data_IF_556231162214
#
_entry.id   IF_556231162214
#
_cell.length_a   1.000
_cell.length_b   1.000
_cell.length_c   1.000
_cell.angle_alpha   90.00
_cell.angle_beta   90.00
_cell.angle_gamma   90.00
#
_symmetry.space_group_name_H-M   'P 1'
#
loop_
_entity.id
_entity.type
_entity.pdbx_description
1 polymer ?
#
# COMPACT_ATOMS: atom_id res chain seq x y z
N UNK A 1 14.58 11.64 103.69
CA UNK A 1 14.25 11.35 102.08
C UNK A 1 13.96 12.69 101.74
N UNK A 2 14.74 13.63 101.00
CA UNK A 2 15.02 14.99 100.13
C UNK A 2 13.92 14.83 99.36
N UNK A 3 13.18 15.83 99.33
CA UNK A 3 12.67 16.27 98.53
C UNK A 3 13.17 17.12 97.27
N UNK A 4 12.85 16.15 96.35
CA UNK A 4 13.00 16.41 94.59
C UNK A 4 12.58 18.31 94.35
N UNK A 5 13.23 18.95 94.04
CA UNK A 5 12.69 20.49 93.62
C UNK A 5 11.97 20.33 92.87
N UNK A 6 10.87 20.99 92.43
CA UNK A 6 9.43 21.39 91.74
C UNK A 6 10.19 21.90 90.55
N UNK A 7 10.87 22.49 90.60
CA UNK A 7 11.52 22.72 89.29
C UNK A 7 12.11 21.86 88.37
N UNK A 8 12.71 21.28 88.79
CA UNK A 8 12.97 20.10 88.06
C UNK A 8 11.83 19.34 87.05
N UNK A 9 10.43 19.38 87.43
CA UNK A 9 9.55 18.34 87.27
C UNK A 9 8.54 19.51 86.06
N UNK A 10 9.10 20.91 86.44
CA UNK A 10 8.26 22.17 85.53
C UNK A 10 8.98 21.86 83.72
N UNK A 11 10.05 21.99 84.16
CA UNK A 11 11.54 21.86 82.93
C UNK A 11 11.23 21.04 82.21
N UNK A 12 11.10 19.44 82.79
CA UNK A 12 10.91 18.61 82.09
C UNK A 12 9.31 18.07 81.19
N UNK A 13 8.40 18.76 81.08
CA UNK A 13 7.30 18.67 81.23
C UNK A 13 7.25 19.83 79.72
N UNK A 14 7.60 21.14 79.61
CA UNK A 14 8.16 22.06 78.77
C UNK A 14 9.18 21.59 77.32
N UNK A 15 10.08 20.36 78.14
CA UNK A 15 11.14 20.11 77.26
C UNK A 15 10.16 19.23 76.38
N UNK A 16 9.10 17.87 77.04
CA UNK A 16 8.25 17.25 76.20
C UNK A 16 7.55 17.38 75.26
N UNK A 17 6.69 19.02 75.62
CA UNK A 17 5.92 19.39 75.10
C UNK A 17 6.10 19.88 73.52
N UNK A 18 7.85 20.76 73.95
CA UNK A 18 8.48 21.34 72.97
C UNK A 18 8.54 20.18 71.66
N UNK A 19 9.95 18.93 72.40
CA UNK A 19 9.78 17.93 71.43
C UNK A 19 8.83 17.15 70.76
N UNK A 20 7.40 17.24 71.29
CA UNK A 20 6.27 16.52 70.81
C UNK A 20 5.74 17.20 69.61
N UNK A 21 5.67 18.82 69.52
CA UNK A 21 5.21 19.78 68.60
C UNK A 21 6.22 20.08 67.25
N UNK A 22 7.46 20.28 67.94
CA UNK A 22 8.84 19.88 66.38
C UNK A 22 8.33 18.37 66.00
N UNK A 23 8.50 17.53 66.28
CA UNK A 23 8.60 15.70 65.80
C UNK A 23 7.34 15.89 64.90
N UNK A 24 6.12 16.51 65.64
CA UNK A 24 4.98 16.18 64.42
C UNK A 24 4.55 17.28 63.35
N UNK A 25 5.30 18.59 63.27
CA UNK A 25 5.56 19.27 62.58
C UNK A 25 6.93 18.68 61.27
N UNK A 26 7.96 17.59 61.98
CA UNK A 26 8.74 17.82 61.05
C UNK A 26 8.26 15.86 60.27
N UNK A 27 7.22 15.00 60.67
CA UNK A 27 6.86 14.47 59.78
C UNK A 27 5.51 14.72 59.11
N UNK A 28 4.99 15.73 59.39
CA UNK A 28 3.82 16.02 58.90
C UNK A 28 4.51 17.21 57.12
N UNK A 29 5.16 18.08 57.83
CA UNK A 29 6.17 18.59 56.68
C UNK A 29 6.45 17.27 55.62
N UNK A 30 7.40 16.52 56.58
CA UNK A 30 8.07 15.62 55.76
C UNK A 30 6.78 15.01 54.97
N UNK A 31 5.92 14.54 55.11
CA UNK A 31 5.28 13.58 55.03
C UNK A 31 4.36 14.13 53.62
N UNK A 32 3.83 15.57 53.96
CA UNK A 32 3.67 16.95 52.87
C UNK A 32 4.52 16.44 51.63
N UNK A 33 5.60 16.57 51.83
CA UNK A 33 6.92 16.51 51.00
C UNK A 33 6.72 15.22 49.90
N UNK A 34 7.16 14.72 50.75
CA UNK A 34 7.28 13.15 49.63
C UNK A 34 5.64 12.68 49.14
N UNK A 35 4.51 13.19 49.57
CA UNK A 35 3.51 13.04 49.01
C UNK A 35 3.61 14.00 47.92
N UNK A 36 4.29 15.06 48.12
CA UNK A 36 3.84 15.91 46.96
C UNK A 36 5.15 15.65 45.52
N UNK A 37 6.12 15.16 46.53
CA UNK A 37 7.19 14.55 45.42
C UNK A 37 6.50 13.49 44.58
N UNK A 38 6.44 12.45 45.46
CA UNK A 38 5.83 11.09 44.88
C UNK A 38 4.63 11.56 43.54
N UNK A 39 3.65 12.05 43.66
CA UNK A 39 2.48 13.27 42.70
C UNK A 39 3.40 13.91 41.66
N UNK A 40 3.68 14.83 41.68
CA UNK A 40 4.92 14.91 40.64
C UNK A 40 5.63 14.33 40.06
N UNK A 41 6.42 13.17 40.85
CA UNK A 41 7.00 12.34 40.05
C UNK A 41 6.33 11.84 38.92
N UNK A 42 5.07 10.69 39.74
CA UNK A 42 3.40 10.14 38.97
C UNK A 42 3.26 11.18 38.09
N UNK A 43 3.25 11.85 38.04
CA UNK A 43 2.47 13.21 36.91
C UNK A 43 3.64 13.17 35.97
N UNK A 44 4.63 13.89 36.13
CA UNK A 44 5.84 13.89 35.14
C UNK A 44 5.99 12.82 34.49
N UNK A 45 6.10 11.49 35.24
CA UNK A 45 6.60 10.12 34.27
C UNK A 45 5.20 9.38 33.76
N UNK A 46 3.69 10.37 34.18
CA UNK A 46 2.63 10.07 33.57
C UNK A 46 2.54 10.52 32.09
N UNK A 47 3.20 11.93 31.99
CA UNK A 47 3.18 12.92 31.07
C UNK A 47 4.38 12.47 29.72
N UNK A 48 5.73 12.27 30.35
CA UNK A 48 6.51 10.99 30.02
C UNK A 48 6.00 9.90 29.09
N UNK A 49 5.03 9.04 29.69
CA UNK A 49 4.73 7.66 29.07
C UNK A 49 3.72 8.14 27.87
N UNK A 50 2.56 9.33 28.09
CA UNK A 50 1.61 9.47 27.17
C UNK A 50 2.60 10.10 25.86
N UNK A 51 3.47 10.91 25.89
CA UNK A 51 4.37 11.51 24.96
C UNK A 51 5.03 10.62 24.29
N UNK A 52 5.68 9.48 24.74
CA UNK A 52 6.58 7.70 24.68
C UNK A 52 5.54 7.47 23.21
N UNK A 53 4.48 7.07 23.83
CA UNK A 53 3.00 6.27 23.64
C UNK A 53 2.36 7.38 21.64
N UNK A 54 2.29 8.36 22.59
CA UNK A 54 1.96 9.49 21.00
C UNK A 54 2.88 9.10 20.07
N UNK A 55 4.12 9.28 20.61
CA UNK A 55 5.35 8.95 19.35
C UNK A 55 5.42 7.53 19.15
N UNK A 56 5.09 6.76 19.08
CA UNK A 56 5.29 5.35 18.96
C UNK A 56 3.65 5.28 17.81
N UNK A 57 2.66 5.45 18.43
CA UNK A 57 1.55 5.68 17.40
C UNK A 57 1.75 6.21 15.84
N UNK A 58 2.25 8.07 16.35
CA UNK A 58 2.77 8.13 15.16
C UNK A 58 3.36 7.90 14.26
N UNK A 59 4.71 7.51 14.58
CA UNK A 59 5.99 6.83 13.68
C UNK A 59 4.72 5.26 13.45
N UNK A 60 4.58 4.84 14.08
CA UNK A 60 3.40 2.86 13.38
C UNK A 60 2.99 3.57 12.31
N UNK A 61 1.91 4.77 12.40
CA UNK A 61 1.11 5.56 11.48
C UNK A 61 1.92 5.35 9.98
N UNK A 62 3.37 6.21 10.40
CA UNK A 62 3.77 6.88 9.60
C UNK A 62 4.62 5.59 8.18
N UNK A 63 4.93 4.42 9.36
CA UNK A 63 5.16 3.46 8.71
C UNK A 63 4.59 2.83 8.17
N UNK A 64 3.22 2.40 7.88
CA UNK A 64 2.15 2.20 7.56
C UNK A 64 1.49 2.77 6.52
N UNK A 65 1.78 4.44 6.39
CA UNK A 65 1.90 5.09 4.83
C UNK A 65 2.34 5.14 4.24
N UNK A 66 4.06 4.90 4.59
CA UNK A 66 5.41 4.57 3.85
C UNK A 66 5.17 3.18 3.32
N UNK A 67 4.56 1.90 3.79
CA UNK A 67 4.52 1.04 3.24
C UNK A 67 3.43 0.93 2.25
N UNK A 68 2.09 1.34 2.42
CA UNK A 68 0.97 1.82 1.36
C UNK A 68 1.99 2.27 0.32
N UNK A 69 2.58 3.30 0.41
CA UNK A 69 2.95 3.80 -0.52
C UNK A 69 3.93 3.44 -1.61
N UNK A 70 4.72 2.70 -0.67
CA UNK A 70 5.60 1.71 -1.49
C UNK A 70 5.24 0.40 -2.19
N UNK A 71 3.80 0.05 -1.41
CA UNK A 71 2.99 -0.96 -2.56
C UNK A 71 2.39 -0.20 -3.54
N UNK A 72 2.11 0.51 -3.57
CA UNK A 72 1.49 1.32 -4.47
C UNK A 72 2.26 1.95 -5.83
N UNK A 73 3.51 1.73 -5.43
CA UNK A 73 4.99 2.70 -6.42
C UNK A 73 4.93 1.24 -7.15
N UNK A 74 5.09 -0.14 -6.03
CA UNK A 74 5.50 -1.43 -7.05
C UNK A 74 4.58 -1.78 -8.01
N UNK A 75 3.29 -1.33 -7.68
CA UNK A 75 2.70 -1.93 -8.39
C UNK A 75 1.94 -0.86 -10.03
N UNK A 76 2.12 0.39 -9.73
CA UNK A 76 2.62 0.70 -10.65
C UNK A 76 3.86 1.15 -11.87
N UNK A 77 4.94 0.58 -11.09
CA UNK A 77 6.04 0.33 -11.85
C UNK A 77 5.58 -1.06 -12.70
N UNK A 78 5.12 -2.18 -12.41
CA UNK A 78 4.61 -3.52 -12.62
C UNK A 78 3.53 -3.06 -13.59
N UNK A 79 2.57 -2.18 -13.57
CA UNK A 79 1.76 -2.09 -14.51
C UNK A 79 2.31 -1.32 -15.63
N UNK A 80 3.38 -0.22 -16.04
CA UNK A 80 4.20 0.01 -16.73
C UNK A 80 4.86 -0.93 -17.72
N UNK A 81 5.33 -1.91 -16.65
CA UNK A 81 6.07 -3.11 -17.21
C UNK A 81 5.24 -3.99 -18.09
N UNK A 82 4.35 -4.46 -17.41
CA UNK A 82 2.89 -5.42 -18.04
C UNK A 82 2.73 -4.74 -19.71
N UNK A 83 2.00 -3.62 -19.80
CA UNK A 83 1.15 -2.64 -20.42
C UNK A 83 2.86 -2.30 -21.76
N UNK A 84 3.39 -2.35 -21.34
CA UNK A 84 4.86 -2.59 -22.12
C UNK A 84 4.94 -3.59 -23.20
N UNK A 85 4.84 -4.62 -22.23
CA UNK A 85 4.89 -6.56 -23.05
C UNK A 85 3.68 -6.36 -23.76
N UNK A 86 2.33 -5.69 -23.61
CA UNK A 86 0.90 -6.04 -23.96
C UNK A 86 1.14 -5.30 -25.15
N UNK A 87 1.94 -3.94 -25.14
CA UNK A 87 2.14 -3.10 -26.54
C UNK A 87 3.00 -3.41 -27.58
N UNK A 88 4.23 -4.41 -27.22
CA UNK A 88 4.91 -5.14 -28.06
C UNK A 88 4.35 -6.21 -28.39
N UNK A 89 3.93 -7.11 -28.12
CA UNK A 89 2.95 -8.18 -28.65
C UNK A 89 1.46 -7.65 -29.49
N UNK A 90 1.22 -6.76 -29.22
CA UNK A 90 0.13 -5.96 -30.05
C UNK A 90 0.67 -5.62 -31.71
N UNK A 91 1.65 -5.32 -31.43
CA UNK A 91 2.62 -4.55 -32.49
C UNK A 91 3.37 -6.26 -33.36
N UNK A 92 3.66 -6.81 -32.49
CA UNK A 92 3.70 -8.30 -33.06
C UNK A 92 2.72 -8.92 -33.87
N UNK A 93 1.49 -9.20 -33.10
CA UNK A 93 -0.17 -9.56 -33.74
C UNK A 93 0.01 -8.56 -35.19
N UNK A 94 -0.28 -7.09 -35.52
CA UNK A 94 0.17 -6.13 -36.49
C UNK A 94 0.71 -6.81 -37.60
N UNK A 95 2.34 -6.84 -37.10
CA UNK A 95 3.20 -7.64 -38.11
C UNK A 95 2.66 -8.43 -38.53
N UNK A 96 2.70 -9.84 -37.91
CA UNK A 96 2.23 -11.32 -38.53
C UNK A 96 1.07 -11.32 -39.20
N UNK A 97 -0.17 -10.26 -39.00
CA UNK A 97 -1.35 -10.68 -39.84
C UNK A 97 -1.18 -9.89 -40.91
N UNK A 98 -0.26 -8.97 -41.00
CA UNK A 98 0.56 -8.09 -42.34
C UNK A 98 1.09 -8.77 -42.93
N UNK A 99 2.13 -9.71 -42.30
CA UNK A 99 3.10 -11.18 -43.34
C UNK A 99 2.02 -12.02 -43.60
N UNK A 100 0.92 -12.66 -43.01
CA UNK A 100 -0.23 -13.23 -43.37
C UNK A 100 -1.25 -13.01 -44.69
N UNK A 101 -1.00 -11.77 -45.07
CA UNK A 101 -2.26 -10.86 -45.78
C UNK A 101 -1.03 -10.71 -46.91
N UNK A 102 0.34 -10.55 -46.42
CA UNK A 102 1.13 -10.09 -47.76
C UNK A 102 2.35 -11.59 -48.59
N UNK A 103 1.87 -12.52 -47.88
CA UNK A 103 2.32 -14.03 -48.18
C UNK A 103 1.43 -14.83 -48.49
N UNK A 104 1.89 -15.94 -48.84
CA UNK A 104 1.20 -16.78 -49.08
C UNK A 104 -0.27 -17.83 -47.88
N UNK A 105 -1.44 -16.84 -48.35
CA UNK A 105 -2.34 -17.33 -47.59
C UNK A 105 -2.21 -18.91 -46.74
N UNK A 106 -1.78 -19.93 -47.37
CA UNK A 106 -1.73 -21.21 -47.03
C UNK A 106 -0.51 -21.42 -45.90
N UNK A 107 0.05 -20.36 -45.81
CA UNK A 107 1.20 -19.85 -44.81
C UNK A 107 0.31 -19.89 -43.35
N UNK A 108 0.21 -21.12 -42.39
CA UNK A 108 -0.60 -21.03 -41.16
C UNK A 108 0.48 -20.56 -39.84
N UNK A 109 1.99 -20.34 -40.22
CA UNK A 109 3.07 -20.02 -39.05
C UNK A 109 2.52 -18.18 -38.35
N UNK A 110 2.17 -17.51 -39.49
CA UNK A 110 1.92 -16.61 -38.49
C UNK A 110 0.34 -16.55 -38.45
N UNK A 111 -0.60 -16.95 -38.12
CA UNK A 111 -1.80 -17.43 -37.39
C UNK A 111 -1.51 -17.99 -35.88
N UNK A 112 -0.72 -18.93 -36.03
CA UNK A 112 -0.09 -19.67 -34.62
C UNK A 112 0.69 -18.95 -33.55
N UNK A 113 1.94 -17.78 -34.46
CA UNK A 113 2.24 -17.10 -33.81
C UNK A 113 1.61 -15.74 -33.18
N UNK A 114 0.62 -15.44 -33.56
CA UNK A 114 -1.01 -14.29 -33.48
C UNK A 114 -1.62 -14.51 -32.35
N UNK A 115 -1.93 -16.29 -32.57
CA UNK A 115 -2.34 -16.71 -31.31
C UNK A 115 -1.78 -16.98 -29.72
N UNK A 116 -0.75 -17.26 -29.70
CA UNK A 116 0.51 -17.37 -29.09
C UNK A 116 0.50 -15.89 -28.60
N UNK A 117 0.48 -15.10 -29.19
CA UNK A 117 0.77 -13.59 -28.81
C UNK A 117 -0.29 -13.30 -28.41
N UNK A 118 -1.43 -13.35 -28.44
CA UNK A 118 -3.31 -13.09 -27.91
C UNK A 118 -3.26 -13.96 -26.25
N UNK A 119 -2.78 -14.87 -26.67
CA UNK A 119 -2.96 -15.66 -25.19
C UNK A 119 -1.78 -15.14 -24.26
N UNK A 120 -0.64 -14.97 -24.25
CA UNK A 120 0.21 -14.20 -23.71
C UNK A 120 -0.51 -12.85 -23.01
N UNK A 121 -1.20 -12.40 -23.91
CA UNK A 121 -1.98 -10.49 -23.68
C UNK A 121 -3.11 -11.20 -22.49
N UNK A 122 -3.55 -12.30 -22.50
CA UNK A 122 -4.74 -12.60 -21.81
C UNK A 122 -3.96 -13.28 -20.58
N UNK A 123 -2.96 -13.68 -20.26
CA UNK A 123 -2.61 -13.92 -19.13
C UNK A 123 -1.81 -13.04 -19.02
N UNK A 124 -1.34 -12.13 -18.93
CA UNK A 124 -0.75 -10.56 -18.50
C UNK A 124 -2.48 -10.02 -17.87
N UNK A 125 -3.32 -10.05 -18.45
CA UNK A 125 -4.36 -9.38 -17.84
C UNK A 125 -5.17 -10.24 -17.32
N UNK A 126 -5.39 -10.93 -17.13
CA UNK A 126 -5.96 -12.47 -15.73
C UNK A 126 -4.66 -12.19 -14.79
N UNK A 127 -3.15 -12.23 -14.68
CA UNK A 127 -2.52 -11.89 -13.74
C UNK A 127 -2.89 -10.42 -13.10
N UNK A 128 -3.11 -9.45 -13.99
CA UNK A 128 -3.48 -7.89 -13.56
C UNK A 128 -4.79 -7.91 -12.75
N UNK A 129 -5.93 -8.56 -13.30
CA UNK A 129 -7.13 -8.94 -12.25
C UNK A 129 -6.83 -9.30 -10.98
N UNK A 130 -6.02 -10.28 -11.15
CA UNK A 130 -5.71 -10.63 -9.17
C UNK A 130 -4.88 -9.82 -8.30
N UNK A 131 -4.77 -8.56 -9.24
CA UNK A 131 -4.05 -7.89 -8.12
C UNK A 131 -4.94 -7.33 -7.02
N UNK A 132 -4.07 -7.04 -5.56
CA UNK A 132 -4.42 -6.65 -4.44
C UNK A 132 -5.32 -5.32 -4.98
N UNK A 133 -6.59 -5.03 -4.26
CA UNK A 133 -7.55 -4.19 -4.87
C UNK A 133 -7.08 -2.61 -4.08
N UNK A 134 -6.44 -2.86 -2.53
CA UNK A 134 -5.92 -1.87 -2.01
C UNK A 134 -5.13 -0.93 -2.46
N UNK A 135 -4.12 -2.20 -3.61
CA UNK A 135 -3.02 -1.34 -3.99
C UNK A 135 -2.88 -0.57 -5.27
N UNK A 136 -4.05 -0.85 -5.74
CA UNK A 136 -4.63 -0.44 -7.84
C UNK A 136 -5.40 0.53 -7.25
N UNK A 137 -5.21 1.88 -8.12
CA UNK A 137 -6.05 2.74 -8.11
C UNK A 137 -7.23 2.16 -8.79
N UNK A 138 -8.45 2.96 -8.28
CA UNK A 138 -9.89 2.33 -9.28
C UNK A 138 -9.48 2.95 -11.19
N UNK A 139 -9.00 3.64 -11.00
CA UNK A 139 -8.39 4.09 -12.66
C UNK A 139 -7.41 3.31 -13.58
N UNK A 140 -6.87 2.59 -12.99
CA UNK A 140 -5.96 1.43 -13.15
C UNK A 140 -7.03 0.07 -13.28
N UNK A 141 -7.91 -0.27 -12.27
CA UNK A 141 -8.62 -0.99 -12.61
C UNK A 141 -9.70 -1.20 -13.75
N UNK A 142 -10.05 -0.04 -13.89
CA UNK A 142 -10.69 0.48 -15.32
C UNK A 142 -10.44 0.24 -16.63
N UNK A 143 -8.88 1.00 -16.57
CA UNK A 143 -8.09 0.46 -17.79
C UNK A 143 -8.11 -0.97 -17.49
N UNK A 144 -7.41 -1.89 -16.64
CA UNK A 144 -7.62 -2.99 -16.82
C UNK A 144 -8.96 -3.78 -17.47
N UNK A 145 -9.64 -3.43 -16.84
CA UNK A 145 -11.42 -3.83 -17.81
C UNK A 145 -11.41 -3.73 -19.07
N UNK A 146 -11.13 -2.02 -19.46
CA UNK A 146 -10.88 -1.51 -20.95
C UNK A 146 -10.37 -2.41 -21.69
N UNK A 147 -9.23 -3.15 -21.39
CA UNK A 147 -7.82 -3.94 -22.22
C UNK A 147 -8.77 -4.61 -22.04
N UNK A 148 -8.97 -5.61 -21.18
CA UNK A 148 -9.67 -7.00 -21.61
C UNK A 148 -10.74 -6.73 -22.21
N UNK A 149 -11.92 -5.84 -22.72
CA UNK A 149 -13.03 -5.93 -23.19
C UNK A 149 -12.32 -5.84 -25.22
N UNK A 150 -11.28 -4.91 -25.28
CA UNK A 150 -10.79 -4.63 -26.18
C UNK A 150 -9.83 -5.60 -26.75
N UNK A 151 -9.07 -6.61 -26.21
CA UNK A 151 -8.87 -7.52 -26.72
C UNK A 151 -9.29 -9.16 -26.77
N UNK A 152 -10.38 -8.94 -26.06
CA UNK A 152 -11.84 -9.71 -26.47
C UNK A 152 -12.10 -9.33 -27.82
N UNK A 153 -12.81 -8.40 -28.31
CA UNK A 153 -13.01 -8.20 -29.56
C UNK A 153 -11.82 -7.95 -30.73
N UNK A 154 -10.46 -8.25 -30.55
CA UNK A 154 -9.35 -9.09 -31.15
C UNK A 154 -9.28 -10.12 -31.45
N UNK A 155 -9.37 -10.97 -30.15
CA UNK A 155 -9.66 -12.32 -30.39
C UNK A 155 -10.88 -13.08 -31.32
N UNK A 156 -11.97 -11.95 -31.10
CA UNK A 156 -13.20 -12.65 -31.50
C UNK A 156 -12.91 -12.28 -32.92
N UNK A 157 -12.37 -11.13 -33.58
CA UNK A 157 -11.90 -10.61 -35.01
C UNK A 157 -11.06 -11.97 -35.56
N UNK A 158 -9.82 -12.30 -34.86
CA UNK A 158 -8.94 -13.27 -35.47
C UNK A 158 -9.76 -14.68 -35.23
N UNK A 159 -10.78 -15.22 -34.61
CA UNK A 159 -11.49 -16.69 -34.56
C UNK A 159 -12.11 -16.56 -36.57
N UNK A 160 -12.79 -15.39 -36.19
CA UNK A 160 -13.51 -15.11 -37.42
C UNK A 160 -12.45 -14.78 -38.83
N UNK A 161 -11.29 -14.68 -38.65
CA UNK A 161 -10.17 -14.91 -39.83
C UNK A 161 -10.31 -16.58 -39.93
N UNK A 162 -10.12 -16.85 -38.86
CA UNK A 162 -9.96 -18.91 -38.75
C UNK A 162 -10.75 -19.90 -39.32
N UNK A 163 -12.13 -18.46 -39.42
CA UNK A 163 -13.15 -19.55 -39.91
C UNK A 163 -13.61 -19.46 -41.53
N UNK A 164 -13.36 -18.04 -41.81
CA UNK A 164 -13.58 -17.57 -43.51
C UNK A 164 -12.75 -18.17 -44.55
N UNK A 165 -13.49 -18.01 -45.95
CA UNK A 165 -12.54 -18.82 -47.08
C UNK A 165 -12.47 -17.10 -47.76
N UNK A 166 -11.00 -17.79 -48.75
CA UNK A 166 -10.17 -16.50 -49.20
C UNK A 166 -11.10 -14.93 -49.62
N UNK A 167 -12.02 -14.91 -49.87
CA UNK A 167 -12.52 -13.60 -50.14
C UNK A 167 -13.04 -12.41 -48.99
N UNK A 168 -13.27 -13.22 -48.27
CA UNK A 168 -13.16 -12.89 -46.62
C UNK A 168 -12.91 -12.77 -45.75
N UNK A 169 -11.61 -13.51 -46.19
CA UNK A 169 -10.27 -13.23 -45.47
C UNK A 169 -9.93 -12.46 -44.90
N UNK A 170 -9.66 -11.39 -45.96
CA UNK A 170 -8.40 -10.43 -46.11
C UNK A 170 -9.27 -9.13 -45.63
N UNK A 171 -10.57 -8.84 -45.80
CA UNK A 171 -11.27 -8.36 -44.95
C UNK A 171 -10.99 -7.81 -43.17
N UNK A 172 -10.85 -9.50 -43.01
CA UNK A 172 -11.18 -10.15 -41.70
C UNK A 172 -9.31 -10.13 -41.27
N UNK A 173 -8.21 -10.20 -41.67
CA UNK A 173 -7.06 -9.83 -41.13
C UNK A 173 -6.98 -8.58 -40.67
N UNK A 174 -7.64 -7.37 -41.70
CA UNK A 174 -7.53 -5.96 -41.89
C UNK A 174 -8.05 -5.28 -40.75
N UNK A 175 -9.12 -6.08 -39.99
CA UNK A 175 -9.68 -5.72 -38.76
C UNK A 175 -8.68 -5.95 -37.60
N UNK A 176 -8.46 -7.24 -37.67
CA UNK A 176 -7.11 -7.46 -36.64
C UNK A 176 -6.25 -6.75 -36.60
N UNK A 177 -5.52 -6.28 -37.41
CA UNK A 177 -5.00 -5.19 -37.56
C UNK A 177 -5.31 -3.76 -36.85
N UNK A 178 -6.24 -3.16 -37.46
CA UNK A 178 -6.54 -2.26 -37.44
C UNK A 178 -6.76 -2.24 -35.64
N UNK A 179 -7.12 -2.97 -34.87
CA UNK A 179 -7.73 -3.28 -33.65
C UNK A 179 -6.75 -2.89 -32.95
N UNK A 180 -5.68 -3.78 -33.12
CA UNK A 180 -3.97 -4.40 -32.46
C UNK A 180 -3.37 -2.94 -32.38
N UNK A 181 -3.09 -1.90 -33.61
CA UNK A 181 -2.96 -0.94 -33.46
C UNK A 181 -3.33 0.51 -33.30
N UNK A 182 -4.51 0.36 -32.97
CA UNK A 182 -5.42 1.24 -32.04
C UNK A 182 -5.29 0.90 -30.64
N UNK A 183 -5.38 -0.24 -30.18
CA UNK A 183 -4.87 -0.36 -28.86
C UNK A 183 -3.36 -0.24 -28.47
N UNK A 184 -2.71 -0.86 -29.42
CA UNK A 184 -1.36 -0.03 -29.15
C UNK A 184 -0.79 1.59 -28.77
N UNK A 185 -2.03 1.84 -29.57
CA UNK A 185 -1.72 3.58 -30.03
C UNK A 185 -2.11 4.05 -28.13
N UNK A 186 -3.22 3.46 -27.86
CA UNK A 186 -4.19 4.04 -26.60
C UNK A 186 -3.05 3.39 -25.30
N UNK A 187 -2.72 2.24 -25.64
CA UNK A 187 -1.56 1.54 -24.76
C UNK A 187 -0.20 2.79 -24.49
N UNK A 188 0.26 3.51 -25.58
CA UNK A 188 1.38 4.18 -25.70
C UNK A 188 1.05 5.55 -25.39
N UNK A 189 -0.21 6.06 -25.91
CA UNK A 189 -0.24 7.51 -25.31
C UNK A 189 -1.00 7.89 -23.96
N UNK A 190 -1.02 6.93 -23.36
CA UNK A 190 -1.84 6.67 -21.64
C UNK A 190 -0.65 6.13 -20.68
N UNK A 191 0.20 5.46 -21.49
CA UNK A 191 0.95 5.24 -20.00
C UNK A 191 2.36 5.02 -20.65
N UNK A 192 2.98 5.23 -21.60
CA UNK A 192 4.49 4.94 -21.99
C UNK A 192 4.98 6.54 -22.39
#
# INVERSE_FOLDING_TARGET
>A
MSPIPVEIIKQHNDFFDYVSIEAILTITLGGLATLGGAYLGARKAGESSLKAVEKQISHAREEKESEAELKRTKYEVFLKSQLRVMNHKLKSIDFLMGLHESHNIYNVEPLEETKKDLTKIEEILSNMQNWDPDCVSIENFKLIGELRDEIHDIESSYEAVLATEEEEHEGSVTKVRAKSQKLAKKITQKHL
#
